data_IF_194848769201
#
_entry.id   IF_194848769201
#
_cell.length_a   1.000
_cell.length_b   1.000
_cell.length_c   1.000
_cell.angle_alpha   90.00
_cell.angle_beta   90.00
_cell.angle_gamma   90.00
#
_symmetry.space_group_name_H-M   'P 1'
#
loop_
_entity.id
_entity.type
_entity.pdbx_description
1 polymer ?
#
# COMPACT_ATOMS: atom_id res chain seq x y z
N UNK A 1 -10.50 -15.50 -5.43
CA UNK A 1 -10.57 -14.90 -6.37
C UNK A 1 -10.92 -13.30 -5.95
N UNK A 2 -9.26 -12.53 -6.15
CA UNK A 2 -9.56 -11.29 -5.39
C UNK A 2 -10.89 -10.72 -6.26
N UNK A 3 -11.45 -9.59 -5.06
CA UNK A 3 -12.56 -8.56 -5.86
C UNK A 3 -11.85 -7.22 -6.66
N UNK A 4 -12.97 -7.24 -7.91
CA UNK A 4 -12.24 -6.65 -8.51
C UNK A 4 -11.73 -5.51 -8.33
N UNK A 5 -12.81 -4.67 -7.06
CA UNK A 5 -12.30 -3.81 -6.44
C UNK A 5 -11.13 -3.40 -5.96
N UNK A 6 -10.61 -4.04 -5.17
CA UNK A 6 -9.43 -4.59 -4.80
C UNK A 6 -7.67 -4.74 -5.43
N UNK A 7 -8.10 -5.59 -6.32
CA UNK A 7 -7.67 -5.33 -7.64
C UNK A 7 -7.18 -3.87 -8.28
N UNK A 8 -8.46 -3.01 -8.27
CA UNK A 8 -8.25 -1.70 -9.19
C UNK A 8 -7.61 -0.63 -7.88
N UNK A 9 -7.75 -1.44 -6.62
CA UNK A 9 -7.12 -0.15 -5.53
C UNK A 9 -5.87 -0.56 -5.02
N UNK A 10 -5.67 -1.77 -5.42
CA UNK A 10 -4.11 -2.62 -5.88
C UNK A 10 -3.19 -1.70 -7.08
N UNK A 11 -4.03 -1.62 -7.70
CA UNK A 11 -3.34 -1.07 -8.87
C UNK A 11 -3.17 0.42 -9.09
N UNK A 12 -4.01 1.21 -8.65
CA UNK A 12 -4.05 2.70 -8.32
C UNK A 12 -2.94 2.74 -7.20
N UNK A 13 -2.75 2.25 -5.91
CA UNK A 13 -1.99 2.15 -5.06
C UNK A 13 -0.39 2.56 -5.53
N UNK A 14 -0.24 1.14 -6.95
CA UNK A 14 1.06 1.08 -7.02
C UNK A 14 1.65 1.96 -8.18
N UNK A 15 0.24 2.89 -8.55
CA UNK A 15 0.66 4.15 -9.32
C UNK A 15 0.75 5.16 -8.80
N UNK A 16 0.97 5.15 -7.74
CA UNK A 16 2.28 6.30 -6.51
C UNK A 16 3.56 5.59 -6.13
N UNK A 17 3.72 4.68 -7.45
CA UNK A 17 5.29 4.40 -7.02
C UNK A 17 5.78 3.50 -5.69
N UNK A 18 5.07 2.25 -5.04
CA UNK A 18 5.19 1.95 -3.86
C UNK A 18 6.74 0.75 -4.38
N UNK A 19 7.46 0.90 -2.85
CA UNK A 19 9.06 0.58 -3.24
C UNK A 19 8.47 -0.79 -3.15
N UNK A 20 7.50 -1.76 -2.91
CA UNK A 20 6.93 -3.31 -3.44
C UNK A 20 5.95 -2.93 -3.85
N UNK A 21 5.42 -4.20 -5.26
CA UNK A 21 4.03 -3.84 -5.47
C UNK A 21 2.98 -4.34 -4.53
N UNK A 22 1.44 -4.12 -4.38
CA UNK A 22 0.59 -4.00 -3.53
C UNK A 22 0.16 -5.66 -3.86
N UNK A 23 -0.33 -6.02 -2.66
CA UNK A 23 -0.78 -7.63 -2.04
C UNK A 23 -1.78 -7.67 -1.49
N UNK A 24 -3.05 -7.94 -1.83
CA UNK A 24 -4.28 -8.55 -1.34
C UNK A 24 -4.19 -9.87 -0.68
N UNK A 25 -4.23 -9.47 0.73
CA UNK A 25 -3.86 -10.66 1.77
C UNK A 25 -5.21 -11.79 1.42
N UNK A 26 -6.26 -11.54 0.82
CA UNK A 26 -7.93 -12.25 1.04
C UNK A 26 -8.00 -11.96 1.94
N UNK A 27 -8.35 -11.86 3.13
CA UNK A 27 -8.54 -11.06 4.50
C UNK A 27 -9.31 -9.60 4.45
N UNK A 28 -9.64 -9.47 3.39
CA UNK A 28 -9.97 -7.77 3.21
C UNK A 28 -8.76 -7.02 3.92
N UNK A 29 -7.52 -7.23 4.04
CA UNK A 29 -6.79 -6.28 4.16
C UNK A 29 -5.60 -6.10 3.12
N UNK A 30 -5.32 -5.33 2.31
CA UNK A 30 -3.98 -4.95 1.56
C UNK A 30 -2.59 -5.02 2.51
N UNK A 31 -1.34 -5.79 1.93
CA UNK A 31 -0.09 -5.70 2.64
C UNK A 31 0.61 -4.08 1.31
N UNK A 32 0.89 -3.04 1.87
CA UNK A 32 2.11 -2.30 1.02
C UNK A 32 3.21 -2.12 1.59
N UNK A 33 3.43 -1.26 0.50
CA UNK A 33 5.03 -0.93 1.19
C UNK A 33 5.71 0.46 0.24
N UNK A 34 5.97 1.04 1.52
CA UNK A 34 6.56 2.48 0.90
C UNK A 34 8.23 2.59 1.37
N UNK A 35 8.75 3.42 0.17
CA UNK A 35 10.62 3.62 0.77
C UNK A 35 10.18 5.24 1.74
N UNK A 36 10.27 4.37 3.03
CA UNK A 36 10.42 5.61 4.19
C UNK A 36 12.28 6.03 4.34
N UNK A 37 12.72 7.53 4.83
CA UNK A 37 13.85 8.19 5.20
C UNK A 37 13.48 8.52 6.40
N UNK A 38 14.91 7.93 6.90
CA UNK A 38 14.99 8.06 8.70
C UNK A 38 15.80 9.30 8.36
N UNK A 39 15.86 9.93 9.95
CA UNK A 39 16.29 11.23 10.06
C UNK A 39 17.94 11.00 9.67
N UNK A 40 18.43 10.08 9.91
CA UNK A 40 20.00 9.66 9.29
C UNK A 40 20.36 10.03 7.64
N UNK A 41 19.35 10.09 7.07
CA UNK A 41 19.31 9.74 5.62
C UNK A 41 19.18 8.21 4.92
N UNK A 42 18.70 7.46 5.74
CA UNK A 42 18.78 5.92 5.31
C UNK A 42 17.28 5.32 5.01
N UNK A 43 17.39 5.04 3.37
CA UNK A 43 16.49 4.54 2.96
C UNK A 43 16.15 3.20 3.31
N UNK A 44 15.08 3.26 3.45
CA UNK A 44 14.54 1.63 3.95
C UNK A 44 12.75 1.57 3.64
N UNK A 45 12.61 -0.11 3.28
CA UNK A 45 11.35 -0.17 3.10
C UNK A 45 10.25 -0.53 4.30
N UNK A 46 9.05 -0.10 4.84
CA UNK A 46 8.21 0.12 5.86
C UNK A 46 7.10 -0.37 4.76
N UNK A 47 6.54 -1.59 5.33
CA UNK A 47 5.45 -2.72 4.96
C UNK A 47 4.31 -2.57 5.92
N UNK A 48 3.28 -2.73 5.54
CA UNK A 48 2.11 -1.87 6.48
C UNK A 48 0.58 -2.95 6.09
N UNK A 49 -0.36 -3.43 6.47
CA UNK A 49 -1.35 -3.89 6.62
C UNK A 49 -2.54 -2.74 6.41
N UNK A 50 -3.08 -2.50 5.29
CA UNK A 50 -4.02 -1.67 5.59
C UNK A 50 -5.34 -2.19 5.39
N UNK A 51 -6.59 -1.10 5.41
CA UNK A 51 -7.51 -2.12 5.39
C UNK A 51 -8.23 -2.02 3.70
N UNK A 52 -8.40 -2.87 3.16
CA UNK A 52 -8.31 -2.72 1.24
C UNK A 52 -9.89 -1.91 1.04
N UNK A 53 -9.54 -0.71 1.38
CA UNK A 53 -10.66 0.52 1.35
C UNK A 53 -9.52 1.97 0.81
N UNK A 54 -10.28 2.40 -0.02
CA UNK A 54 -9.75 3.98 -0.49
C UNK A 54 -9.56 4.88 0.58
N UNK A 55 -10.03 4.99 1.80
CA UNK A 55 -10.26 5.68 2.87
C UNK A 55 -8.72 5.13 3.07
N UNK A 56 -8.68 4.35 3.58
CA UNK A 56 -7.00 3.87 4.32
C UNK A 56 -6.03 4.15 3.45
N UNK A 57 -6.19 3.66 2.26
CA UNK A 57 -5.10 3.74 1.31
C UNK A 57 -4.79 5.28 1.08
N UNK A 58 -5.66 6.33 0.89
CA UNK A 58 -5.53 7.64 1.36
C UNK A 58 -4.63 8.37 2.24
N UNK A 59 -5.29 7.70 3.37
CA UNK A 59 -4.50 7.44 4.90
C UNK A 59 -3.23 7.40 4.97
N UNK A 60 -2.88 5.93 4.22
CA UNK A 60 -1.31 5.81 4.21
C UNK A 60 -0.31 6.70 3.25
N UNK A 61 -1.29 6.76 2.20
CA UNK A 61 -0.41 7.73 1.05
C UNK A 61 -0.06 9.18 1.87
N UNK A 62 -1.04 9.66 2.48
CA UNK A 62 -0.99 11.38 3.27
C UNK A 62 -1.88 12.03 2.49
N UNK A 63 -2.95 11.72 1.97
CA UNK A 63 -3.77 12.69 1.60
C UNK A 63 -4.80 13.36 2.40
#
# INVERSE_FOLDING_TARGET
MTDPKTDQLGAWIDSHYPAEPTIDNGDGTLRVAVTCVDKDRRSFIERSNIPATLSAARDWLGY
#
